data_IF_396927975523
#
_entry.id   IF_396927975523
#
_cell.length_a   1.000
_cell.length_b   1.000
_cell.length_c   1.000
_cell.angle_alpha   90.00
_cell.angle_beta   90.00
_cell.angle_gamma   90.00
#
_symmetry.space_group_name_H-M   'P 1'
#
loop_
_entity.id
_entity.type
_entity.pdbx_description
1 polymer ?
#
# COMPACT_ATOMS: atom_id res chain seq x y z
N UNK A 1 -21.16 -5.48 0.32
CA UNK A 1 -20.80 -5.31 1.90
C UNK A 1 -22.27 -5.66 2.96
N UNK A 2 -21.76 -5.85 4.08
CA UNK A 2 -22.95 -5.94 5.15
C UNK A 2 -23.02 -4.26 5.70
N UNK A 3 -23.78 -4.30 6.70
CA UNK A 3 -24.41 -3.40 7.24
C UNK A 3 -24.49 -3.04 9.00
N UNK A 4 -24.03 -2.00 9.75
CA UNK A 4 -24.32 -2.19 11.49
C UNK A 4 -25.54 -1.72 11.45
N UNK A 5 -25.76 -1.38 12.56
CA UNK A 5 -27.16 -0.59 12.84
C UNK A 5 -26.54 0.85 12.83
N UNK A 6 -25.65 1.02 13.06
CA UNK A 6 -25.46 2.43 12.94
C UNK A 6 -24.81 3.22 11.45
N UNK A 7 -25.24 2.14 10.40
CA UNK A 7 -25.14 2.73 9.03
C UNK A 7 -23.59 2.36 8.55
N UNK A 8 -22.69 2.15 9.50
CA UNK A 8 -21.47 1.59 9.15
C UNK A 8 -21.66 0.44 8.50
N UNK A 9 -21.02 0.22 6.86
CA UNK A 9 -20.95 -0.72 6.06
C UNK A 9 -19.44 -1.70 6.15
N UNK A 10 -19.27 -2.83 6.37
CA UNK A 10 -18.22 -3.39 6.58
C UNK A 10 -18.49 -5.10 5.54
N UNK A 11 -17.20 -5.32 5.44
CA UNK A 11 -16.77 -7.38 5.32
C UNK A 11 -16.43 -7.39 5.73
N UNK A 12 -16.67 -9.24 6.49
CA UNK A 12 -16.43 -9.32 7.71
C UNK A 12 -14.98 -10.22 7.50
N UNK A 13 -14.61 -10.70 6.24
CA UNK A 13 -13.46 -10.89 6.32
C UNK A 13 -12.26 -10.47 5.34
N UNK A 14 -12.00 -9.21 5.15
CA UNK A 14 -11.48 -7.72 4.64
C UNK A 14 -10.16 -7.67 5.10
N UNK A 15 -9.60 -7.97 4.60
CA UNK A 15 -8.28 -7.43 5.51
C UNK A 15 -7.95 -5.69 5.23
N UNK A 16 -8.35 -4.92 3.81
CA UNK A 16 -8.22 -4.11 3.68
C UNK A 16 -9.32 -3.52 2.35
N UNK A 17 -10.26 -2.60 3.19
CA UNK A 17 -11.02 -2.57 1.98
C UNK A 17 -11.13 -0.61 1.01
N UNK A 18 -9.69 -0.33 1.42
CA UNK A 18 -9.32 0.55 1.21
C UNK A 18 -8.64 0.22 -0.12
N UNK A 19 -7.95 -1.18 -0.09
CA UNK A 19 -7.15 -1.87 -1.46
C UNK A 19 -8.14 -2.20 -2.25
N UNK A 20 -9.41 -2.38 -2.17
CA UNK A 20 -10.52 -3.12 -2.38
C UNK A 20 -10.82 -1.74 -4.12
N UNK A 21 -12.24 -2.59 -4.63
CA UNK A 21 -12.69 -2.04 -6.08
C UNK A 21 -13.26 -0.78 -4.96
N UNK A 22 -13.68 -0.57 -3.60
CA UNK A 22 -14.42 0.18 -2.91
C UNK A 22 -13.14 1.65 -2.93
N UNK A 23 -12.03 1.43 -3.18
CA UNK A 23 -11.03 2.40 -2.06
C UNK A 23 -10.02 3.00 -3.63
N UNK A 24 -8.86 2.72 -3.47
CA UNK A 24 -7.68 2.94 -4.10
C UNK A 24 -7.73 2.21 -5.76
N UNK A 25 -8.79 2.91 -6.24
CA UNK A 25 -8.75 2.63 -7.89
C UNK A 25 -8.93 3.91 -8.83
N UNK A 26 -8.78 3.59 -9.83
CA UNK A 26 -9.68 4.82 -11.01
C UNK A 26 -9.74 4.05 -12.16
N UNK A 27 -11.13 4.43 -12.42
CA UNK A 27 -11.43 3.67 -14.17
C UNK A 27 -10.95 3.94 -14.94
N UNK A 28 -10.35 5.34 -15.32
CA UNK A 28 -9.10 5.33 -16.86
C UNK A 28 -8.46 3.98 -17.04
N UNK A 29 -7.55 3.72 -15.04
CA UNK A 29 -6.69 3.08 -15.53
C UNK A 29 -6.85 1.02 -15.35
N UNK A 30 -7.96 0.93 -15.36
CA UNK A 30 -8.80 -0.57 -14.95
C UNK A 30 -8.05 -1.40 -16.28
N UNK A 31 -7.84 -0.59 -17.40
CA UNK A 31 -7.41 -1.48 -18.00
C UNK A 31 -5.65 -0.96 -18.65
N UNK A 32 -5.47 -0.29 -17.63
CA UNK A 32 -3.83 0.40 -17.41
C UNK A 32 -2.76 -1.22 -16.99
N UNK A 33 -1.90 -1.66 -18.12
CA UNK A 33 -0.83 -2.47 -17.81
C UNK A 33 0.18 -1.56 -17.53
N UNK A 34 1.01 -2.15 -16.90
CA UNK A 34 2.58 -1.32 -16.33
C UNK A 34 2.94 -2.41 -16.12
N UNK A 35 4.29 -2.45 -17.03
CA UNK A 35 5.35 -3.76 -16.11
C UNK A 35 5.89 -3.71 -15.29
N UNK A 36 6.63 -4.47 -14.55
CA UNK A 36 7.39 -4.35 -13.42
C UNK A 36 8.82 -5.96 -13.80
N UNK A 37 8.60 -5.99 -14.99
CA UNK A 37 9.98 -6.74 -15.78
C UNK A 37 10.71 -6.26 -16.21
N UNK A 38 10.90 -5.15 -16.25
CA UNK A 38 12.20 -3.67 -16.43
C UNK A 38 11.49 -2.50 -16.38
N UNK A 39 12.79 -1.64 -15.49
CA UNK A 39 12.62 -0.46 -15.32
C UNK A 39 12.69 0.58 -17.24
N UNK A 40 13.21 0.00 -17.99
CA UNK A 40 13.21 1.02 -19.29
C UNK A 40 10.98 0.31 -19.80
N UNK A 41 10.87 -0.66 -19.08
CA UNK A 41 9.40 -1.39 -19.74
C UNK A 41 8.17 -0.68 -18.77
N UNK A 42 8.59 -0.26 -17.32
CA UNK A 42 7.99 0.49 -16.94
C UNK A 42 7.87 2.27 -17.29
N UNK A 43 9.04 2.64 -17.64
CA UNK A 43 9.09 3.77 -18.12
C UNK A 43 8.19 4.06 -19.42
N UNK A 44 8.22 3.18 -20.09
CA UNK A 44 7.64 3.12 -21.32
C UNK A 44 6.30 3.07 -21.54
N UNK A 45 5.81 2.26 -20.32
CA UNK A 45 4.27 1.92 -19.91
C UNK A 45 3.85 3.33 -19.36
N UNK A 46 4.25 3.90 -18.99
CA UNK A 46 3.57 5.35 -17.79
C UNK A 46 3.70 6.06 -19.09
N UNK A 47 4.63 6.20 -19.82
CA UNK A 47 4.73 7.22 -21.11
C UNK A 47 3.91 7.08 -21.69
N UNK A 48 3.08 6.09 -22.46
CA UNK A 48 1.93 5.54 -22.70
C UNK A 48 1.09 6.18 -22.35
N UNK A 49 0.55 5.89 -21.18
CA UNK A 49 -0.45 6.47 -20.48
C UNK A 49 -0.38 7.72 -20.37
N UNK A 50 0.58 8.40 -20.23
CA UNK A 50 0.20 10.32 -20.26
C UNK A 50 -0.03 10.77 -21.56
N UNK A 51 0.23 9.85 -22.88
CA UNK A 51 -0.09 9.96 -24.26
C UNK A 51 -1.61 9.43 -24.83
N UNK A 52 -2.38 8.78 -23.88
CA UNK A 52 -2.96 7.80 -24.63
C UNK A 52 -4.68 8.35 -24.14
N UNK A 53 -5.17 9.10 -25.11
CA UNK A 53 -6.41 9.78 -24.67
C UNK A 53 -7.44 8.59 -24.30
N UNK A 54 -8.15 9.09 -23.28
CA UNK A 54 -9.58 8.21 -22.58
C UNK A 54 -10.52 9.12 -22.60
N UNK A 55 -11.75 8.46 -23.65
CA UNK A 55 -12.85 9.05 -23.99
C UNK A 55 -13.79 9.66 -23.37
N UNK A 56 -13.74 9.18 -21.80
CA UNK A 56 -14.62 9.89 -20.52
C UNK A 56 -14.05 11.63 -20.56
N UNK A 57 -13.32 11.28 -20.01
CA UNK A 57 -12.18 12.96 -20.07
C UNK A 57 -12.16 13.81 -21.22
N UNK A 58 -11.77 13.16 -22.49
CA UNK A 58 -12.17 13.79 -23.82
C UNK A 58 -13.46 14.63 -23.45
N UNK A 59 -14.56 13.94 -23.78
CA UNK A 59 -16.26 14.34 -23.51
C UNK A 59 -16.06 15.49 -22.12
N UNK A 60 -15.63 15.24 -21.35
CA UNK A 60 -15.33 16.37 -20.59
C UNK A 60 -14.87 17.63 -21.28
N UNK A 61 -13.49 17.90 -21.46
CA UNK A 61 -13.12 18.45 -21.97
C UNK A 61 -12.41 18.99 -21.05
N UNK A 62 -11.00 19.69 -21.42
CA UNK A 62 -10.01 20.48 -21.05
C UNK A 62 -10.60 21.55 -20.76
N UNK A 63 -11.03 22.54 -21.32
CA UNK A 63 -11.29 23.83 -21.06
C UNK A 63 -12.76 23.43 -21.35
N UNK A 64 -13.21 24.58 -19.98
CA UNK A 64 -15.19 25.11 -20.10
C UNK A 64 -15.19 26.12 -19.99
N UNK A 65 -15.85 27.06 -20.42
CA UNK A 65 -16.53 28.50 -20.21
C UNK A 65 -15.05 28.96 -20.17
N UNK A 66 -13.62 29.15 -20.42
CA UNK A 66 -12.46 29.70 -20.28
C UNK A 66 -11.63 28.93 -19.31
N UNK A 67 -12.26 28.28 -18.11
CA UNK A 67 -11.89 27.57 -17.30
C UNK A 67 -11.35 26.23 -17.08
N UNK A 68 -10.24 25.99 -16.73
CA UNK A 68 -9.62 24.44 -16.88
C UNK A 68 -10.15 23.19 -15.97
N UNK A 69 -10.39 22.13 -16.80
CA UNK A 69 -10.82 21.56 -16.18
C UNK A 69 -10.57 20.07 -15.33
N UNK A 70 -9.32 20.09 -16.13
CA UNK A 70 -8.08 18.91 -15.99
C UNK A 70 -7.17 19.18 -17.01
N UNK A 71 -5.72 18.90 -16.58
CA UNK A 71 -4.54 19.34 -17.18
C UNK A 71 -4.07 18.63 -18.95
N UNK A 72 -4.81 17.59 -19.07
CA UNK A 72 -5.20 16.90 -20.13
C UNK A 72 -6.63 15.66 -20.39
N UNK A 73 -6.62 14.76 -21.52
CA UNK A 73 -7.39 14.34 -21.70
C UNK A 73 -6.91 12.65 -22.01
N UNK A 74 -5.68 12.51 -21.17
CA UNK A 74 -5.28 11.50 -20.91
C UNK A 74 -6.00 10.14 -20.37
N UNK A 75 -5.55 9.10 -20.29
CA UNK A 75 -5.83 7.22 -19.18
C UNK A 75 -4.66 8.65 -18.05
N UNK A 76 -3.51 8.95 -17.79
CA UNK A 76 -2.81 9.95 -16.95
C UNK A 76 -2.63 11.11 -17.18
N UNK A 77 -3.02 12.19 -16.53
CA UNK A 77 -2.99 13.42 -16.77
C UNK A 77 -1.42 13.60 -16.41
N UNK A 78 -0.71 12.39 -15.49
CA UNK A 78 0.77 12.63 -14.46
C UNK A 78 1.18 11.50 -14.65
N UNK A 79 2.24 11.22 -14.14
CA UNK A 79 2.98 9.77 -14.50
C UNK A 79 2.61 9.70 -12.83
N UNK A 80 2.54 10.73 -11.80
CA UNK A 80 1.78 10.30 -10.04
C UNK A 80 0.78 9.91 -10.24
N UNK A 81 -0.20 9.86 -11.29
CA UNK A 81 -1.40 9.64 -11.13
C UNK A 81 -1.73 8.26 -10.87
N UNK A 82 -0.63 7.07 -11.29
CA UNK A 82 -0.72 5.69 -11.14
C UNK A 82 -1.37 5.22 -10.31
N UNK A 83 -1.71 4.32 -9.76
CA UNK A 83 -2.37 3.36 -9.15
C UNK A 83 -1.52 1.90 -8.72
N UNK A 84 -0.38 2.53 -8.53
CA UNK A 84 0.55 0.77 -8.21
C UNK A 84 0.71 0.59 -6.93
N UNK A 85 0.36 -0.45 -6.19
CA UNK A 85 0.78 -1.20 -4.94
C UNK A 85 1.84 -0.82 -4.85
N UNK A 86 3.26 -0.58 -5.19
CA UNK A 86 4.14 -0.42 -5.25
C UNK A 86 4.87 0.57 -6.54
N UNK A 87 5.66 1.61 -6.23
CA UNK A 87 6.22 2.37 -7.41
C UNK A 87 8.10 2.60 -7.38
N UNK A 88 8.30 2.05 -8.42
CA UNK A 88 10.18 3.06 -8.38
C UNK A 88 9.70 4.00 -8.32
N UNK A 89 10.92 4.82 -7.42
CA UNK A 89 11.27 6.29 -7.51
C UNK A 89 12.46 6.02 -8.03
N UNK A 90 13.04 8.35 -8.08
CA UNK A 90 13.98 8.56 -8.13
C UNK A 90 13.47 9.81 -7.82
N UNK A 91 14.06 10.54 -6.75
CA UNK A 91 14.14 12.03 -6.87
C UNK A 91 14.22 12.91 -7.81
N UNK A 92 13.43 13.59 -8.10
CA UNK A 92 13.63 14.42 -9.26
C UNK A 92 14.19 15.78 -8.91
N UNK A 93 14.80 16.46 -9.78
CA UNK A 93 15.36 17.51 -10.03
C UNK A 93 14.02 18.74 -10.03
N UNK A 94 14.05 20.26 -9.83
CA UNK A 94 13.13 21.32 -10.25
C UNK A 94 12.66 21.02 -12.01
N UNK A 95 11.49 20.47 -12.36
CA UNK A 95 11.09 20.86 -13.63
C UNK A 95 11.25 19.37 -14.80
N UNK A 96 11.79 18.25 -13.52
CA UNK A 96 12.16 17.49 -13.91
C UNK A 96 10.88 16.24 -13.99
N UNK A 97 10.82 15.32 -14.76
CA UNK A 97 9.94 14.71 -15.01
C UNK A 97 10.10 13.03 -13.86
N UNK A 98 9.38 12.34 -13.30
CA UNK A 98 9.74 11.51 -12.72
C UNK A 98 10.06 10.04 -13.86
N UNK A 99 9.99 9.92 -14.56
CA UNK A 99 10.30 9.09 -15.98
C UNK A 99 11.67 9.24 -16.19
N UNK A 100 11.27 10.46 -16.70
CA UNK A 100 12.48 10.80 -16.50
C UNK A 100 14.08 11.00 -16.31
N UNK A 101 13.48 10.99 -14.63
CA UNK A 101 14.27 11.01 -13.04
C UNK A 101 14.49 9.61 -13.43
N UNK A 102 14.07 8.79 -13.65
CA UNK A 102 13.69 6.92 -13.56
C UNK A 102 15.01 6.25 -14.76
N UNK A 103 14.92 7.29 -15.77
CA UNK A 103 15.38 6.60 -17.15
C UNK A 103 17.11 7.06 -17.05
N UNK A 104 16.97 8.50 -16.46
CA UNK A 104 18.75 8.88 -16.32
C UNK A 104 19.38 8.42 -14.81
N UNK A 105 18.69 8.27 -14.27
CA UNK A 105 19.43 7.85 -12.38
C UNK A 105 19.16 6.30 -12.40
N UNK A 106 18.17 5.64 -12.87
CA UNK A 106 17.31 4.44 -12.14
C UNK A 106 16.54 4.61 -10.87
N UNK A 107 16.69 3.51 -10.58
CA UNK A 107 15.69 3.78 -9.13
C UNK A 107 16.99 4.09 -8.16
N UNK A 108 16.30 4.59 -7.10
CA UNK A 108 16.98 5.07 -5.67
C UNK A 108 16.09 4.56 -4.56
N UNK A 109 14.59 4.71 -4.24
CA UNK A 109 14.06 3.94 -3.34
C UNK A 109 12.62 3.24 -4.43
N UNK A 110 11.61 2.75 -3.10
CA UNK A 110 10.46 2.24 -3.65
C UNK A 110 9.44 2.46 -2.85
N UNK A 111 8.43 2.99 -3.34
CA UNK A 111 7.26 3.39 -2.84
C UNK A 111 6.13 2.27 -2.21
N UNK A 112 6.01 2.01 -1.20
CA UNK A 112 4.94 1.34 -1.15
C UNK A 112 3.11 1.70 -0.55
N UNK A 113 2.54 1.17 -1.20
CA UNK A 113 1.20 2.10 -1.08
C UNK A 113 0.33 1.46 -0.96
N UNK A 114 0.20 0.03 -0.56
CA UNK A 114 -0.85 -1.41 0.25
C UNK A 114 -0.94 -1.24 1.43
N UNK A 115 -0.05 -0.46 2.10
CA UNK A 115 0.39 -0.79 4.01
C UNK A 115 -1.27 0.47 4.27
N UNK A 116 -2.34 -0.23 4.99
CA UNK A 116 -3.13 0.87 5.27
C UNK A 116 -2.85 1.22 6.41
N UNK A 117 -3.08 2.37 6.98
CA UNK A 117 -2.62 3.49 8.79
C UNK A 117 -3.38 2.15 9.40
N UNK A 118 -2.44 2.13 10.66
CA UNK A 118 -2.82 1.45 11.69
C UNK A 118 -3.34 1.82 12.85
N UNK A 119 -4.71 2.33 12.50
CA UNK A 119 -5.75 3.33 13.84
C UNK A 119 -5.11 3.14 15.09
N UNK A 120 -4.17 2.39 15.80
CA UNK A 120 -4.03 1.76 17.29
C UNK A 120 -2.88 2.22 17.31
N UNK A 121 -1.42 2.81 16.00
CA UNK A 121 -0.13 3.71 16.35
C UNK A 121 -0.20 5.07 16.35
N UNK A 122 -0.17 5.75 16.76
CA UNK A 122 0.34 7.00 16.85
C UNK A 122 1.06 7.85 15.58
N UNK A 123 1.75 7.03 14.95
CA UNK A 123 2.42 7.06 13.35
C UNK A 123 2.04 6.35 12.48
N UNK A 124 0.66 5.43 12.53
CA UNK A 124 -0.06 4.73 11.92
C UNK A 124 0.63 3.76 11.18
N UNK A 125 1.35 3.41 11.82
CA UNK A 125 2.34 1.62 11.50
C UNK A 125 3.02 1.82 12.87
N UNK A 126 3.20 0.24 13.08
CA UNK A 126 3.73 -0.39 14.11
C UNK A 126 5.11 -0.73 13.85
N UNK A 127 5.98 -0.38 14.68
CA UNK A 127 7.90 -0.88 14.92
C UNK A 127 7.91 -2.18 14.16
N UNK A 128 6.95 -3.13 14.40
CA UNK A 128 6.83 -4.14 14.08
C UNK A 128 6.58 -4.81 12.49
N UNK A 129 5.46 -3.82 12.06
CA UNK A 129 5.08 -3.67 10.57
C UNK A 129 6.17 -3.27 9.91
N UNK A 130 6.94 -1.75 10.20
CA UNK A 130 8.49 -1.74 9.59
C UNK A 130 9.62 -2.37 9.43
N UNK A 131 9.43 -3.74 10.66
CA UNK A 131 10.95 -4.70 10.66
C UNK A 131 10.14 -5.75 9.98
N UNK A 132 9.17 -5.93 9.66
CA UNK A 132 8.66 -6.91 8.46
C UNK A 132 8.77 -6.48 7.16
N UNK A 133 8.30 -5.16 6.48
CA UNK A 133 8.58 -4.87 5.50
C UNK A 133 9.89 -4.59 5.00
N UNK A 134 11.03 -4.11 5.85
CA UNK A 134 12.38 -4.17 5.83
C UNK A 134 12.85 -5.65 5.23
N UNK A 135 12.74 -6.76 6.14
CA UNK A 135 12.94 -8.17 6.25
C UNK A 135 12.29 -8.55 4.42
N UNK A 136 11.12 -7.85 4.46
CA UNK A 136 10.39 -8.04 3.04
C UNK A 136 11.21 -7.46 2.06
N UNK A 137 11.25 -6.44 1.86
CA UNK A 137 11.74 -5.81 0.75
C UNK A 137 13.66 -6.21 0.96
N UNK A 138 14.55 -6.97 1.62
CA UNK A 138 15.65 -7.42 1.53
C UNK A 138 15.42 -8.82 0.67
N UNK A 139 14.51 -9.45 1.33
CA UNK A 139 13.94 -11.15 0.91
C UNK A 139 13.62 -10.71 -0.68
N UNK A 140 13.11 -9.85 -0.84
CA UNK A 140 12.47 -9.89 -2.38
C UNK A 140 13.74 -9.15 -3.57
N UNK A 141 14.74 -8.43 -2.54
CA UNK A 141 16.21 -8.21 -3.66
C UNK A 141 17.08 -9.21 -3.34
N UNK A 142 16.66 -10.49 -2.48
CA UNK A 142 17.78 -11.27 -2.63
C UNK A 142 17.71 -12.75 -3.06
N UNK A 143 16.09 -12.83 -3.53
CA UNK A 143 15.57 -13.68 -4.30
C UNK A 143 15.39 -13.51 -6.05
N UNK A 144 15.61 -14.60 -6.49
CA UNK A 144 15.40 -15.13 -8.09
C UNK A 144 13.60 -14.19 -8.20
N UNK A 145 13.38 -13.23 -9.58
CA UNK A 145 12.51 -12.40 -9.70
C UNK A 145 12.54 -13.00 -10.87
N UNK A 146 11.32 -14.15 -11.26
CA UNK A 146 11.49 -14.33 -12.92
C UNK A 146 10.44 -13.45 -13.30
N UNK A 147 10.33 -13.16 -14.42
CA UNK A 147 9.52 -11.98 -15.25
C UNK A 147 8.14 -12.30 -15.44
N UNK A 148 6.99 -11.22 -15.03
CA UNK A 148 5.79 -11.74 -15.32
C UNK A 148 5.24 -11.96 -16.84
N UNK A 149 4.65 -12.84 -17.27
CA UNK A 149 4.02 -13.31 -18.11
C UNK A 149 2.38 -13.01 -18.32
N UNK A 150 1.83 -12.83 -19.15
CA UNK A 150 0.27 -12.69 -19.59
C UNK A 150 -0.60 -13.36 -18.53
N UNK A 151 -0.40 -14.48 -18.27
CA UNK A 151 -1.04 -15.36 -17.41
C UNK A 151 -1.14 -14.56 -15.69
N UNK A 152 0.23 -14.19 -15.28
CA UNK A 152 0.57 -13.70 -14.48
C UNK A 152 -0.49 -12.53 -14.25
N UNK A 153 -0.15 -11.40 -15.43
CA UNK A 153 -1.04 -9.77 -15.19
C UNK A 153 -2.26 -10.66 -14.85
N UNK A 154 -3.04 -11.75 -15.55
CA UNK A 154 -4.58 -11.75 -14.89
C UNK A 154 -4.48 -12.39 -13.71
N UNK A 155 -3.78 -13.09 -13.58
CA UNK A 155 -3.68 -13.49 -11.74
C UNK A 155 -3.95 -12.60 -10.68
N UNK A 156 -2.94 -11.74 -10.90
CA UNK A 156 -2.71 -10.94 -9.78
C UNK A 156 -3.79 -9.82 -9.18
N UNK A 157 -4.35 -9.21 -10.29
CA UNK A 157 -5.54 -8.42 -9.68
C UNK A 157 -6.99 -9.38 -8.94
N UNK A 158 -6.87 -10.43 -9.66
CA UNK A 158 -8.22 -12.02 -9.00
C UNK A 158 -7.36 -11.55 -7.51
N UNK A 159 -6.46 -12.35 -7.55
CA UNK A 159 -5.65 -12.78 -6.22
C UNK A 159 -5.64 -11.18 -4.80
N UNK A 160 -5.23 -10.50 -5.61
CA UNK A 160 -5.44 -8.77 -4.87
C UNK A 160 -6.61 -8.78 -4.41
N UNK A 161 -7.46 -8.38 -5.31
CA UNK A 161 -9.14 -8.57 -5.14
C UNK A 161 -9.42 -9.91 -3.90
N UNK A 162 -9.17 -11.10 -3.54
CA UNK A 162 -9.36 -12.06 -3.27
C UNK A 162 -8.70 -12.10 -1.77
N UNK A 163 -7.38 -11.10 -1.39
CA UNK A 163 -7.26 -11.04 -0.40
C UNK A 163 -7.32 -9.69 0.46
N UNK A 164 -7.97 -8.42 -0.55
CA UNK A 164 -8.20 -7.71 0.17
C UNK A 164 -10.08 -7.33 0.62
N UNK A 165 -10.34 -8.29 0.13
CA UNK A 165 -12.25 -8.53 0.50
C UNK A 165 -11.88 -9.96 1.60
N UNK A 166 -11.39 -10.99 1.34
CA UNK A 166 -11.43 -11.88 2.22
C UNK A 166 -9.81 -12.87 2.55
N UNK A 167 -8.88 -11.78 2.85
CA UNK A 167 -7.67 -12.01 3.66
C UNK A 167 -7.68 -12.79 4.78
N UNK A 168 -8.56 -12.61 5.72
CA UNK A 168 -9.30 -13.60 7.04
C UNK A 168 -10.22 -14.39 6.92
N UNK A 169 -10.04 -14.86 5.61
CA UNK A 169 -11.33 -16.42 5.46
C UNK A 169 -10.23 -17.76 5.66
N UNK A 170 -10.40 -18.20 6.77
CA UNK A 170 -9.28 -19.64 6.51
C UNK A 170 -8.80 -20.60 5.36
N UNK A 171 -10.52 -20.54 4.40
CA UNK A 171 -10.34 -21.26 3.47
C UNK A 171 -10.30 -20.49 1.71
N UNK A 172 -9.44 -19.38 1.77
CA UNK A 172 -9.03 -18.90 1.02
C UNK A 172 -7.95 -18.93 0.16
N UNK A 173 -8.50 -19.55 -1.50
CA UNK A 173 -7.35 -20.02 -2.33
C UNK A 173 -7.06 -18.68 -2.96
N UNK A 174 -5.92 -18.96 -3.17
CA UNK A 174 -5.36 -18.17 -4.49
C UNK A 174 -4.77 -18.58 -5.57
N UNK A 175 -4.62 -18.23 -6.56
CA UNK A 175 -3.77 -18.46 -8.10
C UNK A 175 -2.83 -18.89 -8.47
N UNK A 176 -2.23 -19.83 -8.42
CA UNK A 176 -0.62 -19.59 -8.64
C UNK A 176 -0.46 -20.68 -10.04
N UNK A 177 0.96 -20.64 -10.90
CA UNK A 177 1.02 -21.29 -11.96
C UNK A 177 0.23 -22.41 -11.70
N UNK A 178 0.91 -23.36 -10.86
CA UNK A 178 0.39 -24.95 -10.76
C UNK A 178 -1.39 -25.24 -9.80
N UNK A 179 -2.13 -23.93 -10.29
CA UNK A 179 -3.21 -23.67 -9.87
C UNK A 179 -4.01 -23.33 -8.42
N UNK A 180 -4.80 -23.54 -8.02
CA UNK A 180 -5.39 -23.07 -7.14
C UNK A 180 -4.64 -23.55 -5.52
N UNK A 181 -4.59 -22.72 -4.53
CA UNK A 181 -3.58 -23.07 -3.14
C UNK A 181 -3.88 -22.36 -2.16
N UNK A 182 -4.31 -22.66 -1.01
CA UNK A 182 -4.31 -21.96 0.22
C UNK A 182 -3.46 -20.86 0.50
N UNK A 183 -3.94 -19.86 0.67
CA UNK A 183 -2.89 -18.33 0.79
C UNK A 183 -2.20 -18.93 2.22
N UNK A 184 -3.07 -19.24 3.36
CA UNK A 184 -2.56 -19.83 4.25
C UNK A 184 -0.80 -20.16 4.42
N UNK A 185 -0.71 -21.82 3.78
CA UNK A 185 0.02 -22.18 3.27
C UNK A 185 1.16 -22.15 2.11
N UNK A 186 0.86 -20.58 1.39
CA UNK A 186 1.76 -19.88 0.60
C UNK A 186 2.48 -18.82 1.58
N UNK A 187 1.27 -18.19 2.56
CA UNK A 187 1.95 -17.31 3.35
C UNK A 187 2.86 -17.98 4.75
N UNK A 188 2.29 -19.23 4.92
CA UNK A 188 3.74 -20.04 5.68
C UNK A 188 5.03 -20.05 5.43
N UNK A 189 4.66 -20.56 3.95
CA UNK A 189 6.23 -20.81 2.93
C UNK A 189 6.98 -19.57 2.85
N UNK A 190 6.40 -18.27 2.64
CA UNK A 190 7.25 -17.14 2.13
C UNK A 190 7.69 -16.82 4.14
N UNK A 191 6.59 -16.92 5.05
CA UNK A 191 7.52 -16.56 6.30
C UNK A 191 8.62 -17.48 6.71
N UNK A 192 9.06 -19.14 6.30
CA UNK A 192 9.93 -19.83 6.34
C UNK A 192 11.34 -19.36 5.39
N UNK A 193 10.98 -18.40 4.62
CA UNK A 193 12.15 -17.53 3.90
C UNK A 193 12.65 -15.94 4.05
N UNK A 194 11.37 -15.75 4.87
CA UNK A 194 11.79 -14.80 5.45
C UNK A 194 12.50 -14.44 7.03
N UNK A 195 12.41 -15.70 7.48
CA UNK A 195 12.75 -16.07 9.14
C UNK A 195 14.67 -16.07 8.80
N UNK A 196 15.52 -16.81 7.81
CA UNK A 196 16.21 -16.51 7.76
C UNK A 196 17.57 -15.17 7.77
N UNK A 197 16.72 -14.44 6.75
CA UNK A 197 16.80 -13.05 6.51
C UNK A 197 16.91 -11.86 7.65
N UNK A 198 15.45 -11.99 8.54
CA UNK A 198 15.78 -11.62 9.88
C UNK A 198 16.44 -11.98 11.05
N UNK A 199 17.36 -12.75 10.76
CA UNK A 199 17.70 -13.25 11.65
C UNK A 199 19.30 -12.88 11.62
N UNK A 200 19.50 -12.60 10.08
CA UNK A 200 21.02 -11.98 9.82
C UNK A 200 20.69 -10.21 9.99
N UNK A 201 19.53 -9.93 9.79
CA UNK A 201 18.81 -8.35 10.51
C UNK A 201 19.15 -7.92 12.17
N UNK A 202 18.67 -9.02 12.42
CA UNK A 202 18.99 -9.08 13.90
C UNK A 202 20.51 -9.63 14.53
N UNK A 203 21.07 -10.15 13.84
CA UNK A 203 22.71 -10.40 14.28
C UNK A 203 23.72 -8.84 14.21
N UNK A 204 23.15 -8.54 12.79
CA UNK A 204 23.36 -7.00 12.48
C UNK A 204 23.28 -5.97 13.60
N UNK A 205 21.92 -5.67 13.98
CA UNK A 205 22.09 -4.66 14.88
C UNK A 205 21.54 -4.97 16.36
N UNK A 206 22.34 -6.43 16.55
CA UNK A 206 22.34 -6.49 18.29
C UNK A 206 20.47 -6.54 18.71
N UNK A 207 19.69 -7.13 18.27
CA UNK A 207 18.49 -7.13 18.34
C UNK A 207 17.96 -8.57 18.22
N UNK A 208 16.34 -8.66 18.22
CA UNK A 208 15.35 -9.86 17.80
C UNK A 208 14.19 -8.76 17.47
N UNK A 209 13.91 -7.78 17.25
CA UNK A 209 13.13 -7.37 16.26
C UNK A 209 12.37 -7.76 15.19
N UNK A 210 13.64 -8.36 14.40
CA UNK A 210 13.14 -8.34 12.66
C UNK A 210 12.50 -10.33 12.65
N UNK A 211 13.10 -11.32 13.91
CA UNK A 211 12.40 -11.74 14.16
C UNK A 211 11.20 -12.32 14.48
N UNK A 212 11.29 -11.28 15.66
CA UNK A 212 9.49 -11.38 16.44
C UNK A 212 9.10 -10.87 15.60
N UNK A 213 8.98 -9.68 15.00
CA UNK A 213 8.65 -8.94 13.53
C UNK A 213 7.44 -10.02 12.70
N UNK A 214 8.57 -11.38 12.17
CA UNK A 214 8.16 -12.12 11.24
C UNK A 214 7.02 -13.40 12.25
N UNK A 215 7.40 -13.63 13.81
CA UNK A 215 6.72 -14.52 14.17
C UNK A 215 5.26 -14.16 14.56
N UNK A 216 4.99 -12.59 14.68
CA UNK A 216 3.59 -11.73 14.56
C UNK A 216 3.33 -11.83 13.16
N UNK A 217 3.27 -12.03 12.56
CA UNK A 217 3.03 -12.25 10.89
C UNK A 217 2.54 -13.89 11.19
N UNK A 218 3.02 -14.49 11.76
CA UNK A 218 2.62 -15.92 11.63
C UNK A 218 1.47 -16.34 12.41
N UNK A 219 1.93 -15.62 13.93
CA UNK A 219 0.80 -15.10 14.13
C UNK A 219 -0.90 -14.95 13.73
N UNK A 220 -0.58 -14.24 13.25
CA UNK A 220 -1.87 -13.47 13.04
C UNK A 220 -2.00 -14.03 11.62
N UNK A 221 -1.64 -15.21 10.87
CA UNK A 221 -2.06 -16.07 10.05
C UNK A 221 -2.69 -17.10 10.80
N UNK A 222 -2.06 -17.77 11.57
CA UNK A 222 -3.12 -19.04 12.68
C UNK A 222 -4.40 -18.24 13.14
N UNK A 223 -4.40 -17.04 13.81
CA UNK A 223 -5.27 -16.00 14.70
C UNK A 223 -5.50 -14.96 13.62
N UNK A 224 -6.02 -15.46 12.88
CA UNK A 224 -7.03 -14.29 11.84
C UNK A 224 -7.34 -12.77 12.89
N UNK A 225 -8.05 -13.19 14.25
CA UNK A 225 -8.42 -12.03 15.07
C UNK A 225 -7.31 -10.97 14.97
N UNK A 226 -6.16 -11.25 15.03
CA UNK A 226 -5.27 -10.50 15.84
C UNK A 226 -4.50 -9.23 14.22
N UNK A 227 -5.31 -9.27 13.33
CA UNK A 227 -5.14 -8.80 12.39
C UNK A 227 -5.77 -7.31 12.49
N UNK A 228 -5.23 -6.12 12.03
CA UNK A 228 -5.52 -4.67 12.22
C UNK A 228 -7.33 -4.54 11.66
N UNK A 229 -7.21 -5.11 10.50
CA UNK A 229 -8.61 -5.22 10.21
C UNK A 229 -9.82 -5.75 11.32
N UNK A 230 -9.00 -7.06 11.54
CA UNK A 230 -10.30 -7.64 12.84
C UNK A 230 -10.56 -6.87 13.94
N UNK A 231 -9.41 -6.31 14.53
CA UNK A 231 -9.17 -5.28 15.69
C UNK A 231 -10.46 -4.46 15.73
N UNK A 232 -10.13 -3.55 14.40
CA UNK A 232 -10.93 -2.37 14.03
C UNK A 232 -12.12 -2.63 14.40
N UNK A 233 -12.67 -3.50 13.81
CA UNK A 233 -14.18 -4.80 13.75
C UNK A 233 -14.61 -4.98 14.73
N UNK A 234 -13.57 -5.40 15.69
CA UNK A 234 -14.24 -5.95 17.54
C UNK A 234 -13.99 -4.40 18.16
N UNK A 235 -13.34 -3.77 17.90
CA UNK A 235 -13.66 -1.73 18.97
C UNK A 235 -15.00 -1.27 17.67
N UNK A 236 -15.48 -1.91 16.89
CA UNK A 236 -16.49 -0.78 17.09
C UNK A 236 -18.18 -1.26 17.84
N UNK A 237 -17.94 -1.97 18.65
CA UNK A 237 -18.88 -2.76 20.07
C UNK A 237 -18.41 -1.44 21.17
N UNK A 238 -17.66 -0.97 21.03
CA UNK A 238 -17.20 0.03 22.25
C UNK A 238 -17.78 1.37 21.64
N UNK A 239 -17.97 1.22 20.23
CA UNK A 239 -18.77 2.61 20.06
C UNK A 239 -20.29 2.55 18.94
N UNK A 240 -20.66 1.67 19.53
CA UNK A 240 -22.18 1.29 18.63
C UNK A 240 -22.13 0.81 17.86
N UNK A 241 -21.17 0.30 16.85
CA UNK A 241 -21.05 0.08 15.76
C UNK A 241 -20.52 0.96 14.61
N UNK A 242 -20.46 2.39 15.43
CA UNK A 242 -20.03 3.66 14.78
C UNK A 242 -18.32 3.81 14.44
N UNK A 243 -17.60 3.31 12.96
CA UNK A 243 -17.25 3.43 12.37
C UNK A 243 -16.53 4.99 12.37
N UNK A 244 -16.76 5.98 11.97
CA UNK A 244 -17.13 7.54 12.65
C UNK A 244 -16.50 7.66 13.67
N UNK A 245 -17.08 7.70 14.89
CA UNK A 245 -17.06 7.44 16.15
C UNK A 245 -15.71 7.25 16.57
N UNK A 246 -15.52 5.73 16.46
CA UNK A 246 -14.02 5.25 16.72
C UNK A 246 -12.96 6.15 15.71
N UNK A 247 -13.01 6.45 14.72
CA UNK A 247 -12.06 7.27 14.12
C UNK A 247 -11.79 8.64 14.75
N UNK A 248 -12.61 9.14 15.29
CA UNK A 248 -12.60 10.66 16.13
C UNK A 248 -11.86 10.28 17.19
N UNK A 249 -11.99 9.08 18.03
CA UNK A 249 -11.55 9.06 19.62
C UNK A 249 -10.50 9.00 19.09
N UNK A 250 -10.20 8.00 17.46
CA UNK A 250 -8.54 7.42 17.87
C UNK A 250 -7.33 9.19 17.29
N UNK A 251 -8.33 9.38 16.48
CA UNK A 251 -7.42 11.00 16.27
C UNK A 251 -7.65 12.02 17.49
N UNK A 252 -8.23 12.16 18.29
CA UNK A 252 -8.29 13.21 19.15
C UNK A 252 -7.27 12.08 20.14
N UNK A 253 -7.16 11.28 20.53
CA UNK A 253 -5.93 10.51 21.24
C UNK A 253 -4.70 10.97 20.62
N UNK A 254 -4.75 10.34 19.46
CA UNK A 254 -3.13 10.78 18.88
C UNK A 254 -2.99 12.61 19.04
N UNK A 255 -4.00 13.10 18.48
CA UNK A 255 -3.67 14.61 19.14
C UNK A 255 -3.13 14.64 20.33
N UNK A 256 -3.66 14.31 21.12
CA UNK A 256 -3.39 15.03 22.63
C UNK A 256 -2.03 13.60 22.98
N UNK A 257 -1.41 12.71 22.72
CA UNK A 257 -0.09 12.20 22.94
C UNK A 257 0.92 13.35 21.92
N UNK A 258 0.42 13.54 20.57
CA UNK A 258 1.66 14.87 19.84
C UNK A 258 1.88 16.47 21.34
N UNK A 259 0.42 16.61 21.45
CA UNK A 259 0.68 17.80 21.94
C UNK A 259 1.39 17.82 23.67
N UNK A 260 0.99 16.41 24.70
CA UNK A 260 1.88 15.72 25.28
C UNK A 260 3.42 16.16 25.01
N UNK A 261 4.01 15.67 24.03
CA UNK A 261 5.47 15.85 23.84
C UNK A 261 5.61 16.52 22.70
N UNK A 262 5.59 17.87 22.86
CA UNK A 262 6.31 19.05 21.95
C UNK A 262 7.50 19.17 22.10
N UNK A 263 8.08 18.98 20.34
CA UNK A 263 9.20 19.39 19.69
C UNK A 263 10.20 20.66 20.66
N UNK A 264 11.62 20.10 20.67
CA UNK A 264 12.19 21.12 21.66
C UNK A 264 12.00 22.58 20.14
N UNK A 265 12.34 23.30 21.24
CA UNK A 265 12.14 24.77 21.09
C UNK A 265 12.99 24.98 19.73
N UNK A 266 14.24 24.72 20.10
CA UNK A 266 15.52 24.73 18.67
C UNK A 266 15.25 24.23 17.62
N UNK A 267 14.54 22.48 17.74
CA UNK A 267 14.07 22.38 16.40
C UNK A 267 12.72 22.69 15.91
N UNK A 268 11.71 23.16 16.92
CA UNK A 268 10.49 23.68 16.31
C UNK A 268 10.95 25.09 15.05
N UNK A 269 12.37 25.77 15.92
CA UNK A 269 12.67 26.88 14.93
C UNK A 269 13.31 26.64 13.65
N UNK A 270 14.09 24.99 14.04
CA UNK A 270 14.81 24.92 12.47
C UNK A 270 13.47 24.67 11.46
N UNK A 271 12.62 24.02 12.05
CA UNK A 271 11.58 23.53 11.13
C UNK A 271 10.98 24.61 10.40
N UNK A 272 10.25 25.68 11.35
CA UNK A 272 9.10 26.66 11.10
C UNK A 272 10.28 27.25 9.64
N UNK A 273 11.66 27.77 10.13
CA UNK A 273 13.02 28.34 9.08
C UNK A 273 13.12 27.87 7.55
N UNK A 274 12.99 25.98 7.79
CA UNK A 274 13.01 25.05 6.62
C UNK A 274 11.58 25.99 5.48
N UNK A 275 10.50 25.74 6.15
CA UNK A 275 9.29 25.49 5.98
C UNK A 275 9.06 27.05 5.05
N UNK A 276 9.94 28.09 4.99
CA UNK A 276 9.75 29.30 4.78
C UNK A 276 10.66 29.35 3.42
N UNK A 277 11.09 28.12 3.44
CA UNK A 277 12.50 28.51 1.87
C UNK A 277 11.56 27.47 0.95
#
# INVERSE_FOLDING_TARGET
LRALPSGTLYLPEATSLRMSSLGYQNDAQSGLRVSYNALDEYIRDLDRAIRTPYAPYEAAGVVRDGVYQQINANILQIENEYYGLIRPKQVTRSGERPTQALARRGVEYVELRCVDLDPFEPLGISRASAHFLEVFALHCLLSDSPGFNAADYQRLPLNQQAMVERGRDPELMLQSEMGSRYFRDMAARLFAELLPVADVLDRGHGTAAYSAAIELQIAKLKEPAMTGSAMVLRSLEDYQGSFYRFAQDRADRTREEFLARPLPEARMAELTTLARQ
#
